data_IF_292819490366
#
_entry.id   IF_292819490366
#
_cell.length_a   1.000
_cell.length_b   1.000
_cell.length_c   1.000
_cell.angle_alpha   90.00
_cell.angle_beta   90.00
_cell.angle_gamma   90.00
#
_symmetry.space_group_name_H-M   'P 1'
#
loop_
_entity.id
_entity.type
_entity.pdbx_description
1 polymer ?
#
# COMPACT_ATOMS: atom_id res chain seq x y z
N UNK A 1 -51.68 25.10 -55.25
CA UNK A 1 -50.69 24.43 -54.84
C UNK A 1 -50.04 24.81 -53.36
N UNK A 2 -50.92 24.37 -52.55
CA UNK A 2 -50.81 25.48 -51.21
C UNK A 2 -49.95 25.20 -50.41
N UNK A 3 -49.61 26.20 -49.53
CA UNK A 3 -48.41 26.41 -48.61
C UNK A 3 -49.43 25.95 -47.38
N UNK A 4 -49.01 25.12 -46.31
CA UNK A 4 -49.95 24.78 -45.39
C UNK A 4 -48.82 25.07 -43.85
N UNK A 5 -49.47 26.31 -42.70
CA UNK A 5 -48.46 26.03 -42.07
C UNK A 5 -49.31 25.89 -40.53
N UNK A 6 -49.09 24.83 -39.90
CA UNK A 6 -49.58 24.47 -38.56
C UNK A 6 -49.30 23.53 -38.05
N UNK A 7 -49.15 23.84 -36.37
CA UNK A 7 -48.55 23.63 -35.53
C UNK A 7 -48.95 21.89 -35.34
N UNK A 8 -47.58 21.24 -34.33
CA UNK A 8 -47.89 20.77 -32.90
C UNK A 8 -47.10 21.12 -32.04
N UNK A 9 -46.78 22.02 -30.63
CA UNK A 9 -46.19 22.20 -29.64
C UNK A 9 -47.18 21.02 -28.47
N UNK A 10 -46.66 19.97 -28.40
CA UNK A 10 -47.31 19.01 -27.49
C UNK A 10 -45.94 17.66 -27.02
N UNK A 11 -45.65 17.17 -26.23
CA UNK A 11 -45.16 17.36 -25.01
C UNK A 11 -43.89 16.48 -24.65
N UNK A 12 -43.21 17.64 -23.57
CA UNK A 12 -42.10 16.58 -22.97
C UNK A 12 -43.04 15.70 -21.66
N UNK A 13 -42.77 14.72 -21.81
CA UNK A 13 -42.43 14.01 -20.45
C UNK A 13 -41.42 13.19 -20.09
N UNK A 14 -40.56 13.67 -19.74
CA UNK A 14 -39.65 13.20 -18.76
C UNK A 14 -40.58 12.01 -17.84
N UNK A 15 -40.27 10.97 -17.86
CA UNK A 15 -40.82 10.01 -16.96
C UNK A 15 -39.83 9.50 -15.93
N UNK A 16 -39.18 10.04 -15.07
CA UNK A 16 -38.06 9.55 -13.63
C UNK A 16 -38.66 8.43 -13.17
N UNK A 17 -37.99 7.43 -13.57
CA UNK A 17 -38.05 6.23 -13.14
C UNK A 17 -36.97 5.80 -11.90
N UNK A 18 -38.05 6.02 -10.65
CA UNK A 18 -37.73 6.04 -9.61
C UNK A 18 -37.16 4.16 -9.05
N UNK A 19 -35.87 3.64 -9.33
CA UNK A 19 -35.40 2.79 -9.13
C UNK A 19 -34.84 2.71 -7.96
N UNK A 20 -35.30 1.99 -7.28
CA UNK A 20 -35.00 1.17 -5.95
C UNK A 20 -33.12 1.02 -6.01
N UNK A 21 -32.51 1.65 -5.06
CA UNK A 21 -31.23 1.08 -5.08
C UNK A 21 -31.18 -0.08 -4.13
N UNK A 22 -30.56 -0.99 -4.32
CA UNK A 22 -30.56 -2.23 -2.81
C UNK A 22 -29.26 -1.24 -2.13
N UNK A 23 -29.56 -1.28 -1.22
CA UNK A 23 -28.44 -1.25 -0.19
C UNK A 23 -27.38 -2.59 -0.39
N UNK A 24 -26.56 -1.99 -1.40
CA UNK A 24 -25.29 -3.01 -1.57
C UNK A 24 -24.18 -2.43 -0.19
N UNK A 25 -24.30 -3.34 0.77
CA UNK A 25 -22.77 -3.59 1.70
C UNK A 25 -21.83 -3.37 0.83
N UNK A 26 -21.33 -2.75 0.45
CA UNK A 26 -19.90 -3.07 -0.15
C UNK A 26 -19.10 -3.43 0.87
N UNK A 27 -18.55 -4.69 1.06
CA UNK A 27 -17.36 -5.47 1.07
C UNK A 27 -16.16 -4.57 1.42
N UNK A 28 -15.96 -4.03 2.12
CA UNK A 28 -14.80 -3.25 2.11
C UNK A 28 -13.30 -4.31 3.02
N UNK A 29 -12.79 -4.93 1.38
CA UNK A 29 -11.79 -5.34 2.10
C UNK A 29 -10.87 -5.01 2.17
N UNK A 30 -10.88 -4.57 3.59
CA UNK A 30 -9.60 -4.27 4.77
C UNK A 30 -8.72 -4.93 3.89
N UNK A 31 -7.49 -4.20 3.03
CA UNK A 31 -6.28 -4.72 2.95
C UNK A 31 -5.32 -4.58 4.36
N UNK A 32 -5.29 -5.53 5.00
CA UNK A 32 -5.50 -6.42 6.08
C UNK A 32 -3.42 -6.59 6.14
N UNK A 33 -3.07 -5.77 6.92
CA UNK A 33 -1.54 -6.24 7.39
C UNK A 33 -1.29 -7.79 6.90
N UNK A 34 -0.54 -8.55 6.07
CA UNK A 34 -0.18 -9.67 6.31
C UNK A 34 1.08 -9.92 7.11
N UNK A 35 0.86 -11.18 8.10
CA UNK A 35 2.06 -11.82 8.57
C UNK A 35 2.65 -12.74 8.29
N UNK A 36 3.79 -12.90 8.31
CA UNK A 36 4.64 -14.01 7.88
C UNK A 36 5.93 -14.53 9.37
N UNK A 37 5.93 -15.92 9.28
CA UNK A 37 6.54 -16.70 10.59
C UNK A 37 7.36 -17.10 9.84
N UNK A 38 8.65 -16.81 10.48
CA UNK A 38 10.03 -17.36 10.68
C UNK A 38 10.66 -17.69 12.12
N UNK A 39 11.10 -19.27 12.09
CA UNK A 39 11.37 -20.16 13.32
C UNK A 39 12.85 -20.46 13.03
N UNK A 40 13.81 -21.10 14.10
CA UNK A 40 15.06 -21.55 13.97
C UNK A 40 15.60 -22.47 12.98
N UNK A 41 16.06 -22.16 12.37
CA UNK A 41 16.70 -23.62 11.18
C UNK A 41 18.37 -23.73 11.80
N UNK A 42 19.09 -22.96 11.86
CA UNK A 42 20.57 -23.37 12.58
C UNK A 42 20.78 -22.21 13.98
N UNK A 43 21.94 -23.03 14.81
CA UNK A 43 22.92 -22.31 15.80
C UNK A 43 23.64 -21.12 15.29
N UNK A 44 23.66 -20.45 15.99
CA UNK A 44 24.57 -19.08 16.02
C UNK A 44 25.65 -18.64 17.04
N UNK A 45 25.13 -18.22 17.75
CA UNK A 45 25.65 -18.18 19.37
C UNK A 45 25.05 -19.33 20.15
N UNK A 46 25.74 -19.78 20.61
CA UNK A 46 25.01 -21.04 21.69
C UNK A 46 25.84 -20.76 23.36
N UNK A 47 24.92 -20.42 24.03
CA UNK A 47 25.38 -20.51 25.39
C UNK A 47 24.71 -21.19 26.54
N UNK A 48 23.37 -21.45 26.18
CA UNK A 48 22.52 -22.02 26.62
C UNK A 48 22.53 -23.62 26.27
N UNK A 49 22.13 -24.34 27.41
CA UNK A 49 22.30 -25.79 27.43
C UNK A 49 20.78 -26.20 27.17
N UNK A 50 21.11 -27.51 26.35
CA UNK A 50 19.89 -28.16 25.03
C UNK A 50 19.42 -29.40 25.98
N UNK A 51 18.42 -29.12 26.14
CA UNK A 51 17.88 -30.42 26.86
C UNK A 51 16.97 -31.30 25.45
N UNK A 52 16.24 -32.63 24.91
CA UNK A 52 17.78 -33.57 25.02
C UNK A 52 18.65 -33.30 24.48
N UNK A 53 20.24 -33.64 24.49
CA UNK A 53 21.20 -32.91 24.23
C UNK A 53 21.00 -33.16 22.08
N UNK A 54 21.48 -32.07 21.95
CA UNK A 54 21.71 -31.64 20.34
C UNK A 54 22.10 -30.37 20.49
N UNK A 55 21.75 -30.22 18.63
CA UNK A 55 21.87 -28.48 18.15
C UNK A 55 20.93 -27.50 19.18
N UNK A 56 21.22 -26.38 19.76
CA UNK A 56 20.05 -25.99 20.23
C UNK A 56 18.79 -25.31 19.78
N UNK A 57 19.43 -25.20 18.15
CA UNK A 57 17.78 -24.41 17.52
C UNK A 57 16.46 -26.07 17.16
N UNK A 58 17.04 -27.09 17.20
CA UNK A 58 16.06 -28.25 17.30
C UNK A 58 15.27 -28.54 18.86
N UNK A 59 15.86 -27.88 19.67
CA UNK A 59 14.87 -27.23 20.85
C UNK A 59 14.13 -26.40 21.34
N UNK A 60 13.88 -25.51 20.14
CA UNK A 60 13.18 -24.02 19.90
C UNK A 60 12.30 -24.15 18.41
N UNK A 61 12.65 -25.03 17.69
CA UNK A 61 12.13 -24.68 16.00
C UNK A 61 10.65 -25.00 16.26
N UNK A 62 9.87 -25.47 17.31
CA UNK A 62 8.08 -25.95 17.23
C UNK A 62 7.25 -25.19 16.81
N UNK A 63 6.47 -25.79 15.94
CA UNK A 63 5.45 -25.02 15.32
C UNK A 63 4.47 -24.60 16.12
N UNK A 64 4.53 -25.19 17.50
CA UNK A 64 3.57 -25.26 18.63
C UNK A 64 4.44 -25.37 20.00
N UNK A 65 4.72 -24.97 21.05
CA UNK A 65 5.30 -25.07 22.53
C UNK A 65 5.25 -26.28 22.67
N UNK A 66 6.10 -27.84 23.02
CA UNK A 66 5.71 -29.15 23.50
C UNK A 66 5.98 -28.96 24.94
N UNK A 67 6.57 -28.22 25.79
CA UNK A 67 6.76 -27.73 27.15
C UNK A 67 8.25 -28.45 27.53
N UNK A 68 8.05 -30.11 28.48
CA UNK A 68 9.10 -30.78 28.33
C UNK A 68 9.54 -31.38 27.85
N UNK A 69 9.10 -31.44 26.60
CA UNK A 69 10.15 -32.10 25.64
C UNK A 69 11.50 -32.07 24.66
N UNK A 70 11.11 -30.83 24.72
CA UNK A 70 12.87 -30.48 23.91
C UNK A 70 12.43 -28.93 24.50
N UNK A 71 13.61 -28.31 24.94
CA UNK A 71 14.22 -26.64 25.48
C UNK A 71 15.36 -26.57 25.39
N UNK A 72 15.99 -25.49 25.51
CA UNK A 72 16.87 -24.47 26.05
C UNK A 72 17.11 -24.30 27.02
N UNK A 73 18.05 -23.91 28.39
CA UNK A 73 17.66 -23.83 29.64
C UNK A 73 19.06 -23.16 30.40
N UNK A 74 19.36 -21.89 31.12
CA UNK A 74 20.23 -21.66 31.76
C UNK A 74 19.65 -22.16 33.17
N UNK A 75 20.71 -22.53 34.61
CA UNK A 75 20.71 -22.34 35.66
C UNK A 75 21.96 -21.56 36.36
N UNK A 76 22.46 -20.23 35.32
CA UNK A 76 23.18 -19.25 35.37
C UNK A 76 22.45 -18.03 36.15
N UNK A 77 22.86 -17.74 37.35
CA UNK A 77 22.63 -16.10 37.56
C UNK A 77 23.10 -15.08 36.87
N UNK A 78 24.31 -15.25 36.06
CA UNK A 78 24.48 -14.55 35.00
C UNK A 78 23.59 -14.95 33.64
N UNK A 79 23.12 -13.83 32.88
CA UNK A 79 22.23 -14.32 32.01
C UNK A 79 23.45 -14.71 30.58
N UNK A 80 22.31 -15.90 30.05
CA UNK A 80 23.12 -16.12 28.70
C UNK A 80 22.05 -16.10 27.41
N UNK A 81 22.65 -15.74 26.56
CA UNK A 81 21.97 -15.78 25.04
C UNK A 81 22.19 -17.29 24.04
N UNK A 82 21.19 -17.33 23.75
CA UNK A 82 21.18 -18.34 22.44
C UNK A 82 20.84 -16.79 21.24
N UNK A 83 21.47 -17.29 19.87
CA UNK A 83 20.83 -17.09 18.74
C UNK A 83 20.98 -18.14 17.83
N UNK A 84 19.93 -17.78 16.65
CA UNK A 84 19.79 -18.51 15.76
C UNK A 84 19.37 -18.41 14.43
N UNK A 85 19.99 -18.31 13.00
CA UNK A 85 19.06 -18.50 11.78
C UNK A 85 18.24 -19.08 11.85
N UNK A 86 17.32 -18.30 10.50
CA UNK A 86 15.33 -18.51 10.65
C UNK A 86 15.06 -18.43 9.28
N UNK A 87 14.48 -19.56 9.15
CA UNK A 87 13.50 -18.98 7.69
C UNK A 87 12.97 -17.91 7.08
N UNK A 88 13.49 -17.39 7.16
CA UNK A 88 13.49 -15.75 6.61
C UNK A 88 11.90 -16.18 5.85
N UNK A 89 11.12 -14.94 5.85
CA UNK A 89 9.97 -14.90 5.20
C UNK A 89 10.26 -14.31 3.65
N UNK A 90 9.00 -14.73 2.77
CA UNK A 90 8.73 -14.07 1.46
C UNK A 90 8.97 -12.37 1.49
N UNK A 91 9.86 -12.15 0.49
CA UNK A 91 10.32 -10.66 0.38
C UNK A 91 8.81 -9.99 -0.50
N UNK A 92 8.10 -8.98 0.03
CA UNK A 92 6.77 -8.41 -0.42
C UNK A 92 6.31 -7.44 0.65
N UNK A 93 6.40 -6.06 -0.11
CA UNK A 93 5.58 -5.22 0.43
C UNK A 93 6.81 -4.06 0.98
N UNK A 94 6.25 -3.41 2.14
CA UNK A 94 6.89 -2.62 3.24
C UNK A 94 6.69 -3.38 5.08
N UNK A 95 7.46 -3.62 5.17
CA UNK A 95 7.85 -3.99 6.38
C UNK A 95 6.98 -2.94 7.46
N UNK A 96 6.26 -3.39 8.47
CA UNK A 96 5.80 -2.29 9.59
C UNK A 96 6.30 -2.63 10.93
N UNK A 97 6.48 -3.79 10.89
CA UNK A 97 7.59 -4.40 12.73
C UNK A 97 8.21 -5.70 12.06
N UNK A 98 9.12 -6.47 13.16
CA UNK A 98 9.27 -7.35 13.64
C UNK A 98 9.04 -7.69 15.00
N UNK A 99 8.68 -8.99 15.22
CA UNK A 99 8.61 -9.48 16.25
C UNK A 99 8.73 -10.75 16.67
N UNK A 100 9.84 -10.81 17.84
CA UNK A 100 10.38 -12.27 18.72
C UNK A 100 9.46 -12.28 19.63
N UNK A 101 8.97 -13.52 19.49
CA UNK A 101 8.42 -14.45 20.74
C UNK A 101 9.17 -15.75 20.78
N UNK A 102 9.50 -15.91 22.30
CA UNK A 102 9.53 -16.55 22.88
C UNK A 102 8.79 -17.61 23.93
N UNK A 103 8.46 -18.84 24.27
CA UNK A 103 7.72 -19.56 24.94
C UNK A 103 8.68 -20.20 26.51
N UNK A 104 8.63 -19.70 27.27
CA UNK A 104 9.36 -19.69 28.67
C UNK A 104 9.06 -20.18 30.01
N UNK A 105 9.49 -20.58 31.21
CA UNK A 105 9.47 -20.76 32.15
C UNK A 105 10.65 -21.03 32.98
N UNK A 106 10.40 -20.79 34.51
CA UNK A 106 11.24 -21.36 35.66
C UNK A 106 10.91 -22.92 36.06
N UNK A 107 11.42 -23.40 36.39
CA UNK A 107 11.65 -24.72 36.70
C UNK A 107 11.03 -24.42 38.27
N UNK A 108 11.40 -23.48 39.51
CA UNK A 108 10.41 -23.40 40.86
C UNK A 108 10.89 -21.66 41.10
N UNK A 109 10.27 -21.14 41.60
CA UNK A 109 11.14 -19.89 42.41
C UNK A 109 10.32 -18.52 41.97
N UNK A 110 9.88 -18.44 40.61
CA UNK A 110 9.47 -17.74 39.42
C UNK A 110 10.33 -16.42 39.50
N UNK A 111 11.72 -15.86 39.89
CA UNK A 111 12.40 -15.25 40.21
C UNK A 111 13.26 -14.87 38.81
N UNK A 112 13.29 -15.96 37.66
CA UNK A 112 14.08 -15.70 36.27
C UNK A 112 13.66 -14.62 35.64
N UNK A 113 14.76 -14.05 34.78
CA UNK A 113 14.20 -13.26 33.96
C UNK A 113 14.47 -14.00 31.91
N UNK A 114 13.51 -13.22 31.40
CA UNK A 114 14.30 -13.75 30.21
C UNK A 114 13.43 -12.22 29.34
N UNK A 115 14.68 -11.93 28.08
CA UNK A 115 14.78 -11.18 27.07
C UNK A 115 14.43 -11.72 25.81
N UNK A 116 13.50 -11.66 24.92
CA UNK A 116 13.47 -11.91 23.22
C UNK A 116 14.59 -10.71 22.32
N UNK A 117 15.56 -11.25 21.77
CA UNK A 117 16.52 -10.14 21.33
C UNK A 117 16.53 -10.50 19.61
N UNK A 118 17.55 -9.30 19.06
CA UNK A 118 17.82 -9.52 17.78
C UNK A 118 19.06 -9.32 17.44
N UNK A 119 19.72 -10.42 16.72
CA UNK A 119 21.01 -10.25 16.54
C UNK A 119 21.16 -9.71 15.49
N UNK A 120 22.02 -8.52 14.88
CA UNK A 120 22.40 -8.22 13.11
C UNK A 120 23.72 -7.96 13.64
N UNK A 121 24.32 -6.66 13.81
CA UNK A 121 25.79 -6.79 14.07
C UNK A 121 26.40 -6.68 15.64
N UNK A 122 25.69 -6.23 16.27
CA UNK A 122 25.69 -6.16 17.85
C UNK A 122 23.89 -6.87 18.23
N UNK A 123 24.42 -7.53 19.58
CA UNK A 123 22.51 -8.11 20.27
C UNK A 123 21.84 -6.76 20.28
N UNK A 124 20.91 -6.84 20.34
CA UNK A 124 19.30 -5.94 20.85
C UNK A 124 18.50 -6.68 22.09
N UNK A 125 18.45 -6.42 22.79
CA UNK A 125 17.92 -6.70 23.57
C UNK A 125 16.37 -6.20 23.78
N UNK A 126 15.43 -7.13 23.63
CA UNK A 126 13.77 -6.54 24.30
C UNK A 126 14.16 -6.31 26.15
N UNK A 127 12.58 -6.07 26.53
CA UNK A 127 12.64 -5.69 27.53
C UNK A 127 12.71 -7.25 28.77
N UNK A 128 13.50 -6.77 30.07
CA UNK A 128 12.93 -7.88 30.53
C UNK A 128 12.13 -8.03 31.13
N UNK A 129 11.59 -9.46 31.86
CA UNK A 129 10.49 -9.89 32.07
C UNK A 129 10.59 -10.90 32.81
N UNK A 130 9.45 -10.65 33.82
CA UNK A 130 10.04 -12.34 34.55
C UNK A 130 9.03 -13.31 34.22
N UNK A 131 9.83 -14.43 34.97
CA UNK A 131 9.38 -15.75 34.16
C UNK A 131 8.36 -16.33 35.43
N UNK A 132 7.15 -17.13 34.95
CA UNK A 132 6.62 -17.67 35.69
C UNK A 132 7.14 -19.40 35.88
N UNK A 133 6.58 -19.95 36.65
CA UNK A 133 6.65 -21.31 36.69
C UNK A 133 5.64 -22.00 35.84
N UNK A 134 5.46 -21.83 34.97
CA UNK A 134 4.80 -22.35 33.83
C UNK A 134 5.20 -21.34 32.54
N UNK A 135 5.02 -22.53 31.34
CA UNK A 135 5.57 -21.59 30.38
C UNK A 135 4.63 -20.96 29.83
N UNK A 136 4.82 -19.60 29.69
CA UNK A 136 4.10 -18.30 28.81
C UNK A 136 4.76 -17.65 27.53
N UNK A 137 4.17 -17.39 27.13
CA UNK A 137 4.57 -16.39 26.14
C UNK A 137 5.16 -15.07 26.21
N UNK A 138 6.44 -14.47 25.92
CA UNK A 138 6.64 -13.33 25.82
C UNK A 138 6.81 -12.44 24.62
N UNK A 139 7.08 -11.58 24.41
CA UNK A 139 7.49 -11.13 22.97
C UNK A 139 8.25 -9.07 23.00
N UNK A 140 9.05 -9.17 22.23
CA UNK A 140 9.65 -8.09 21.66
C UNK A 140 8.97 -7.29 20.64
N UNK A 141 8.57 -6.29 20.36
CA UNK A 141 8.23 -6.04 18.96
C UNK A 141 9.51 -4.75 18.47
N UNK A 142 9.98 -4.54 17.27
CA UNK A 142 10.92 -3.62 16.84
C UNK A 142 10.07 -2.96 15.29
N UNK A 143 9.58 -1.68 15.72
CA UNK A 143 9.15 -0.84 14.49
C UNK A 143 9.80 -0.61 13.42
N UNK A 144 11.26 -0.28 14.18
CA UNK A 144 12.27 -0.18 12.66
C UNK A 144 13.27 -0.81 13.14
N UNK A 145 14.45 -1.07 12.33
CA UNK A 145 15.77 -1.79 12.74
C UNK A 145 16.56 -1.37 13.52
N UNK A 146 16.70 -2.06 14.85
CA UNK A 146 17.26 -1.76 16.15
C UNK A 146 18.95 -1.10 15.81
N UNK A 147 19.36 -1.54 14.33
CA UNK A 147 20.87 -1.93 14.10
C UNK A 147 21.06 -0.23 13.58
N UNK A 148 20.15 0.75 13.20
CA UNK A 148 20.50 2.24 12.60
C UNK A 148 19.03 3.31 12.76
N UNK A 149 17.91 2.72 13.55
CA UNK A 149 16.95 2.86 13.52
C UNK A 149 16.25 3.46 12.78
N UNK A 150 16.55 2.68 11.05
CA UNK A 150 15.46 3.40 9.72
C UNK A 150 14.15 2.00 9.80
N UNK A 151 13.10 1.98 9.14
CA UNK A 151 12.60 1.34 8.89
C UNK A 151 13.17 0.07 7.94
N UNK A 152 12.41 -0.84 8.53
CA UNK A 152 12.79 -2.53 8.24
C UNK A 152 12.80 -2.44 6.63
N UNK A 153 13.91 -3.62 5.90
CA UNK A 153 13.92 -3.77 4.54
C UNK A 153 13.83 -5.18 4.88
N UNK A 154 13.51 -5.61 3.81
CA UNK A 154 13.87 -7.27 3.57
C UNK A 154 15.09 -7.67 3.52
N UNK A 155 16.28 -6.80 3.12
CA UNK A 155 17.42 -7.16 3.59
C UNK A 155 18.20 -7.07 4.77
N UNK A 156 17.47 -6.31 5.84
CA UNK A 156 17.87 -6.02 7.13
C UNK A 156 17.25 -7.88 7.47
N UNK A 157 15.98 -7.90 6.84
CA UNK A 157 15.80 -9.24 7.59
C UNK A 157 16.83 -10.87 6.87
N UNK A 158 17.23 -10.52 6.20
CA UNK A 158 18.17 -11.44 6.14
C UNK A 158 19.44 -11.86 6.24
N UNK A 159 20.18 -10.43 7.40
CA UNK A 159 20.97 -10.35 8.17
C UNK A 159 21.17 -10.34 9.62
N UNK A 160 19.65 -10.42 10.10
CA UNK A 160 19.12 -10.52 11.33
C UNK A 160 19.20 -12.24 11.58
N UNK A 161 19.48 -12.68 13.06
CA UNK A 161 19.27 -13.72 13.90
C UNK A 161 18.26 -13.39 14.83
N UNK A 162 17.42 -14.17 15.28
CA UNK A 162 16.48 -14.20 16.41
C UNK A 162 16.95 -15.17 17.33
N UNK A 163 16.84 -14.69 18.43
CA UNK A 163 17.03 -15.43 20.23
C UNK A 163 16.20 -15.43 21.33
N UNK A 164 16.84 -15.98 22.48
CA UNK A 164 16.70 -15.17 23.72
C UNK A 164 17.73 -15.36 24.27
N UNK A 165 17.57 -14.60 25.19
CA UNK A 165 18.44 -14.43 26.84
C UNK A 165 17.78 -15.11 28.16
N UNK A 166 18.38 -15.57 28.77
CA UNK A 166 17.67 -16.51 30.13
C UNK A 166 18.76 -16.12 30.77
N UNK A 167 17.89 -16.16 32.70
CA UNK A 167 18.81 -15.94 34.09
C UNK A 167 17.91 -16.13 34.67
N UNK A 168 18.53 -17.35 35.62
CA UNK A 168 18.24 -17.54 36.71
C UNK A 168 18.20 -16.73 38.04
N UNK A 169 17.02 -16.50 38.76
CA UNK A 169 17.52 -15.62 40.11
C UNK A 169 17.73 -15.85 41.63
N UNK A 170 17.20 -17.37 41.63
CA UNK A 170 16.97 -17.82 42.67
C UNK A 170 18.33 -18.18 43.57
N UNK A 171 19.28 -18.79 43.07
CA UNK A 171 20.54 -19.41 43.50
C UNK A 171 20.13 -20.78 43.95
N UNK A 172 19.05 -21.21 43.88
CA UNK A 172 19.11 -22.51 44.47
C UNK A 172 18.80 -23.69 43.10
N UNK A 173 20.00 -24.44 44.11
CA UNK A 173 20.17 -25.61 43.07
C UNK A 173 18.79 -26.60 42.36
N UNK A 174 18.98 -26.74 41.08
CA UNK A 174 18.09 -27.23 40.67
C UNK A 174 16.85 -26.28 39.86
N UNK A 175 16.93 -25.25 39.89
CA UNK A 175 16.22 -23.89 39.37
C UNK A 175 16.91 -23.87 37.78
N UNK A 176 16.10 -23.74 37.21
CA UNK A 176 16.68 -23.10 35.68
C UNK A 176 15.52 -22.33 34.64
N UNK A 177 15.70 -21.68 34.25
CA UNK A 177 14.90 -20.42 32.88
C UNK A 177 14.76 -21.71 31.41
N UNK A 178 13.73 -22.09 31.29
CA UNK A 178 13.76 -22.74 30.00
C UNK A 178 13.01 -22.21 28.86
N UNK A 179 13.62 -22.43 28.00
CA UNK A 179 13.13 -22.13 26.63
C UNK A 179 12.71 -23.17 25.30
N UNK A 180 11.48 -23.02 24.96
CA UNK A 180 10.81 -24.40 24.54
C UNK A 180 10.40 -24.02 23.03
N UNK A 181 10.17 -22.49 22.66
CA UNK A 181 9.55 -22.28 21.23
C UNK A 181 10.48 -20.81 21.01
N UNK A 182 10.97 -20.67 20.20
CA UNK A 182 11.43 -19.09 19.31
C UNK A 182 11.13 -19.24 17.99
N UNK A 183 9.90 -17.90 17.75
CA UNK A 183 9.99 -17.70 16.32
C UNK A 183 9.94 -15.57 16.35
N UNK A 184 9.69 -15.54 15.26
CA UNK A 184 9.90 -14.27 14.78
C UNK A 184 8.45 -14.16 13.84
N UNK A 185 7.52 -12.83 13.99
CA UNK A 185 6.31 -12.93 12.99
C UNK A 185 7.06 -11.51 12.78
N UNK A 186 6.75 -11.24 11.12
CA UNK A 186 7.24 -10.16 10.47
C UNK A 186 5.81 -9.32 9.28
N UNK A 187 5.38 -8.47 10.25
CA UNK A 187 3.73 -7.79 9.82
C UNK A 187 4.35 -6.51 8.32
N UNK A 188 3.90 -7.34 7.43
CA UNK A 188 3.92 -6.54 6.47
C UNK A 188 2.61 -5.84 5.60
N UNK A 189 2.81 -4.47 5.18
CA UNK A 189 1.46 -4.10 4.20
C UNK A 189 2.08 -3.84 2.85
N UNK A 190 1.27 -3.53 1.91
CA UNK A 190 1.69 -3.03 0.66
C UNK A 190 2.59 -2.00 0.67
N UNK A 191 3.31 -1.68 0.33
CA UNK A 191 4.82 -1.06 0.07
C UNK A 191 3.94 0.77 0.35
N UNK A 192 4.64 1.42 1.21
CA UNK A 192 4.03 2.54 1.82
C UNK A 192 4.26 3.59 1.36
N UNK A 193 3.46 4.14 0.77
CA UNK A 193 4.07 5.66 -0.65
C UNK A 193 4.82 4.92 -1.46
N UNK A 194 4.75 4.42 -2.74
CA UNK A 194 5.08 5.19 -3.67
C UNK A 194 4.77 7.23 -3.79
N UNK A 195 6.05 8.05 -3.90
CA UNK A 195 6.05 9.03 -4.07
C UNK A 195 5.36 9.61 -5.35
N UNK A 196 4.68 10.37 -6.03
CA UNK A 196 4.68 10.88 -7.21
C UNK A 196 6.06 11.09 -8.20
N UNK A 197 6.76 11.55 -7.36
CA UNK A 197 8.37 11.74 -7.41
C UNK A 197 9.24 10.11 -8.20
N UNK A 198 8.53 8.91 -7.85
CA UNK A 198 8.85 7.66 -8.69
C UNK A 198 8.43 7.77 -10.05
N UNK A 199 7.35 8.61 -10.57
CA UNK A 199 6.94 8.52 -11.90
C UNK A 199 8.11 8.95 -12.84
N UNK A 200 9.41 10.02 -12.29
CA UNK A 200 10.29 9.60 -13.13
C UNK A 200 10.69 8.37 -13.65
N UNK A 201 11.26 7.33 -12.54
CA UNK A 201 11.81 6.35 -12.60
C UNK A 201 10.82 5.46 -13.02
N UNK A 202 9.63 5.33 -12.89
CA UNK A 202 8.77 4.19 -13.00
C UNK A 202 8.72 4.14 -14.52
N UNK A 203 7.61 5.52 -14.89
CA UNK A 203 7.23 5.79 -16.10
C UNK A 203 7.92 6.52 -17.20
N UNK A 204 8.89 7.83 -17.14
CA UNK A 204 9.68 8.26 -17.52
C UNK A 204 11.12 6.86 -18.55
N UNK A 205 11.55 6.82 -17.25
CA UNK A 205 12.75 5.82 -17.97
C UNK A 205 12.08 4.29 -17.47
N UNK A 206 11.24 4.01 -17.13
CA UNK A 206 11.00 2.49 -16.78
C UNK A 206 10.85 1.96 -17.93
N UNK A 207 12.28 0.54 -17.52
CA UNK A 207 12.41 -0.70 -18.61
C UNK A 207 11.02 -0.67 -19.72
N UNK A 208 11.44 -1.38 -21.13
CA UNK A 208 10.54 -1.50 -22.15
C UNK A 208 9.70 -2.59 -21.44
N UNK A 209 8.24 -2.46 -21.75
CA UNK A 209 7.29 -3.06 -21.14
C UNK A 209 7.10 -3.40 -20.01
N UNK A 210 7.56 -2.24 -18.67
CA UNK A 210 7.24 -2.68 -17.67
C UNK A 210 6.13 -1.61 -17.07
N UNK A 211 5.74 -0.73 -17.98
CA UNK A 211 4.30 0.32 -17.90
C UNK A 211 2.95 -0.10 -18.83
N UNK A 212 2.25 0.10 -18.13
CA UNK A 212 0.83 -0.08 -18.87
C UNK A 212 -0.20 1.24 -18.75
N UNK A 213 0.14 1.95 -20.02
CA UNK A 213 -1.12 3.28 -19.94
C UNK A 213 -2.66 2.69 -20.61
N UNK A 214 -3.00 2.71 -19.10
CA UNK A 214 -4.63 2.51 -19.80
C UNK A 214 -5.99 3.42 -20.13
N UNK A 215 -5.94 3.60 -21.06
CA UNK A 215 -7.16 4.13 -21.59
C UNK A 215 -8.65 3.72 -20.99
N UNK A 216 -9.41 4.62 -20.54
CA UNK A 216 -10.80 4.67 -20.25
C UNK A 216 -11.30 4.30 -21.68
N UNK A 217 -12.46 2.80 -21.69
CA UNK A 217 -13.13 2.78 -22.68
C UNK A 217 -14.77 3.22 -23.11
N UNK A 218 -14.96 3.58 -24.17
CA UNK A 218 -16.17 4.53 -24.56
C UNK A 218 -16.90 3.15 -24.50
N UNK A 219 -16.91 1.88 -24.50
CA UNK A 219 -18.45 1.31 -25.30
C UNK A 219 -17.97 -0.43 -24.40
N UNK A 220 -16.87 -0.36 -24.21
CA UNK A 220 -16.91 -2.11 -23.58
C UNK A 220 -17.56 -1.98 -21.84
N UNK A 221 -17.45 -3.54 -21.74
CA UNK A 221 -18.41 -3.87 -20.06
C UNK A 221 -17.69 -3.18 -19.36
N UNK A 222 -17.94 -2.83 -18.55
CA UNK A 222 -16.97 -1.70 -17.06
C UNK A 222 -18.14 -1.88 -15.93
N UNK A 223 -17.61 -2.14 -14.95
CA UNK A 223 -18.35 -1.99 -13.34
C UNK A 223 -19.74 -1.34 -13.07
N UNK A 224 -20.34 -1.68 -12.39
CA UNK A 224 -21.71 -1.14 -12.12
C UNK A 224 -21.27 0.59 -11.71
N UNK A 225 -22.28 0.55 -12.41
CA UNK A 225 -21.66 2.67 -12.06
C UNK A 225 -20.87 3.51 -12.59
N UNK A 226 -20.17 2.33 -13.43
CA UNK A 226 -18.36 3.07 -14.66
C UNK A 226 -19.65 3.36 -15.94
N UNK A 227 -19.47 4.37 -16.73
CA UNK A 227 -19.96 5.19 -17.72
C UNK A 227 -18.60 5.05 -18.52
N UNK A 228 -18.82 5.01 -20.00
CA UNK A 228 -17.97 5.33 -21.57
C UNK A 228 -16.84 6.35 -20.95
N UNK A 229 -16.13 6.62 -21.38
CA UNK A 229 -15.59 8.03 -21.08
C UNK A 229 -15.35 9.01 -22.38
N UNK A 230 -15.12 10.43 -22.47
CA UNK A 230 -15.11 11.18 -23.45
C UNK A 230 -13.79 11.03 -24.21
N UNK A 231 -13.67 11.69 -25.39
CA UNK A 231 -12.23 11.24 -26.11
C UNK A 231 -11.38 12.61 -25.67
N UNK A 232 -11.68 13.29 -25.13
CA UNK A 232 -10.76 13.98 -24.25
C UNK A 232 -9.45 13.59 -23.38
N UNK A 233 -10.27 12.28 -22.48
CA UNK A 233 -9.16 11.29 -21.14
C UNK A 233 -8.47 10.96 -22.16
N UNK A 234 -8.63 10.44 -23.40
CA UNK A 234 -7.55 9.45 -24.44
C UNK A 234 -6.62 10.37 -24.92
N UNK A 235 -6.94 11.59 -25.17
CA UNK A 235 -5.80 12.88 -25.40
C UNK A 235 -5.33 13.28 -24.38
N UNK A 236 -5.86 13.69 -23.60
CA UNK A 236 -4.76 13.80 -22.09
C UNK A 236 -3.88 12.19 -22.06
N UNK A 237 -4.11 11.32 -21.73
CA UNK A 237 -2.90 10.26 -21.44
C UNK A 237 -2.07 10.03 -22.87
N UNK A 238 -2.29 10.83 -23.68
CA UNK A 238 -1.06 10.58 -24.58
C UNK A 238 0.06 11.91 -24.39
N UNK A 239 -0.30 12.64 -23.81
CA UNK A 239 0.73 13.52 -23.31
C UNK A 239 1.86 12.80 -22.25
N UNK A 240 1.09 11.96 -21.65
CA UNK A 240 1.98 10.76 -20.56
C UNK A 240 3.01 9.65 -21.08
N UNK A 241 1.73 9.31 -22.18
CA UNK A 241 2.61 8.43 -23.20
C UNK A 241 4.14 8.79 -24.06
N UNK A 242 3.76 9.95 -24.53
CA UNK A 242 4.80 10.76 -25.33
C UNK A 242 5.92 11.45 -23.85
N UNK A 243 6.05 11.20 -22.56
CA UNK A 243 6.91 10.92 -21.81
C UNK A 243 7.74 10.29 -21.77
N UNK A 244 7.39 8.61 -21.95
CA UNK A 244 8.25 7.72 -21.76
C UNK A 244 9.55 8.20 -23.13
N UNK A 245 10.21 7.13 -21.92
CA UNK A 245 11.80 7.13 -23.35
C UNK A 245 11.98 5.76 -23.47
N UNK A 246 11.29 4.96 -23.54
CA UNK A 246 11.27 3.37 -23.73
C UNK A 246 9.89 2.64 -24.51
N UNK A 247 9.60 1.64 -24.87
CA UNK A 247 8.36 1.20 -25.17
C UNK A 247 7.55 0.73 -24.17
N UNK A 248 6.25 1.22 -23.99
CA UNK A 248 4.91 0.80 -23.34
C UNK A 248 4.01 0.01 -23.92
N UNK A 249 3.27 -0.96 -22.21
CA UNK A 249 1.96 -1.17 -23.10
C UNK A 249 0.78 0.05 -23.10
N UNK A 250 0.21 -0.17 -24.31
CA UNK A 250 -1.24 0.48 -24.03
C UNK A 250 -2.39 -0.48 -24.05
N UNK A 251 -3.62 0.00 -22.90
CA UNK A 251 -4.92 -0.90 -23.23
C UNK A 251 -5.59 -0.13 -22.70
N UNK A 252 -7.10 -1.27 -23.11
CA UNK A 252 -8.23 -0.67 -22.33
C UNK A 252 -9.01 -1.18 -20.53
N UNK A 253 -9.28 -0.32 -20.33
CA UNK A 253 -9.99 -0.45 -19.49
C UNK A 253 -10.97 -1.76 -18.84
N UNK A 254 -11.09 -2.18 -19.94
CA UNK A 254 -12.39 -3.13 -20.21
C UNK A 254 -11.27 -4.59 -20.86
N UNK A 255 -10.13 -4.72 -21.25
CA UNK A 255 -9.45 -5.41 -21.65
C UNK A 255 -9.34 -6.74 -21.12
N UNK A 256 -9.77 -7.93 -21.32
CA UNK A 256 -9.65 -8.64 -21.02
C UNK A 256 -8.70 -9.62 -21.46
N UNK A 257 -7.45 -9.57 -21.84
CA UNK A 257 -6.12 -9.65 -22.25
C UNK A 257 -4.80 -9.57 -21.82
N UNK A 258 -3.86 -9.84 -21.61
CA UNK A 258 -2.51 -10.24 -21.34
C UNK A 258 -1.99 -8.09 -22.04
N UNK A 259 -1.18 -7.81 -21.43
CA UNK A 259 -0.77 -7.70 -19.96
C UNK A 259 -1.68 -7.28 -18.35
N UNK A 260 -2.99 -7.04 -19.01
CA UNK A 260 -4.01 -5.93 -18.03
C UNK A 260 -4.65 -7.07 -17.12
N UNK A 261 -5.41 -7.82 -18.50
CA UNK A 261 -6.25 -8.82 -18.03
C UNK A 261 -7.38 -8.12 -16.96
N UNK A 262 -8.34 -6.96 -17.29
CA UNK A 262 -9.22 -6.11 -16.36
C UNK A 262 -10.47 -6.94 -16.24
N UNK A 263 -10.42 -7.34 -14.35
CA UNK A 263 -11.79 -8.12 -14.50
C UNK A 263 -13.22 -7.03 -14.77
N UNK A 264 -13.74 -6.84 -15.15
CA UNK A 264 -14.86 -6.31 -15.42
C UNK A 264 -16.38 -5.75 -14.51
N UNK A 265 -15.98 -6.75 -14.23
CA UNK A 265 -17.01 -6.80 -12.56
C UNK A 265 -16.62 -5.48 -11.74
N UNK A 266 -15.35 -5.85 -11.22
CA UNK A 266 -14.83 -4.71 -10.06
C UNK A 266 -14.16 -3.54 -10.45
N UNK A 267 -13.79 -3.59 -11.83
CA UNK A 267 -12.06 -2.83 -12.16
C UNK A 267 -10.78 -3.20 -11.90
N UNK A 268 -10.69 -4.05 -11.38
CA UNK A 268 -8.70 -4.49 -10.68
C UNK A 268 -8.09 -5.09 -12.17
N UNK A 269 -7.01 -4.67 -12.43
CA UNK A 269 -5.89 -4.93 -13.07
C UNK A 269 -5.87 -6.81 -12.60
N UNK A 270 -5.39 -7.25 -13.31
CA UNK A 270 -4.93 -8.75 -13.11
C UNK A 270 -3.27 -8.69 -13.87
N UNK A 271 -2.95 -7.35 -13.57
CA UNK A 271 -1.30 -7.06 -14.00
C UNK A 271 -1.14 -7.31 -12.52
N UNK A 272 0.48 -7.64 -12.71
CA UNK A 272 1.77 -7.61 -11.32
C UNK A 272 3.31 -7.08 -11.43
N UNK A 273 3.13 -6.32 -10.87
CA UNK A 273 4.63 -5.72 -10.37
C UNK A 273 5.06 -4.63 -12.09
N UNK A 274 3.83 -3.78 -12.36
CA UNK A 274 3.79 -3.20 -13.31
C UNK A 274 3.44 -1.26 -12.91
N UNK A 275 3.92 -0.36 -13.56
CA UNK A 275 3.71 0.72 -13.41
C UNK A 275 2.11 1.06 -14.22
N UNK A 276 1.10 1.36 -14.06
CA UNK A 276 0.06 1.56 -14.51
C UNK A 276 -0.95 3.11 -14.43
N UNK A 277 -0.87 3.63 -15.51
CA UNK A 277 -0.80 5.12 -15.67
C UNK A 277 -2.20 5.30 -16.53
N UNK A 278 -2.97 5.89 -15.50
CA UNK A 278 -4.74 6.12 -15.64
C UNK A 278 -4.78 7.42 -15.96
N UNK A 279 -6.06 7.71 -16.68
CA UNK A 279 -6.58 9.35 -16.99
C UNK A 279 -8.10 9.54 -16.89
N UNK A 280 -8.44 9.98 -16.32
CA UNK A 280 -9.73 9.91 -15.91
C UNK A 280 -10.14 9.83 -14.62
N UNK A 281 -11.62 10.16 -14.16
CA UNK A 281 -12.33 9.63 -12.71
C UNK A 281 -12.44 8.60 -12.56
N UNK A 282 -13.15 8.36 -11.63
CA UNK A 282 -14.06 6.74 -10.81
C UNK A 282 -15.74 6.55 -11.84
N UNK A 283 -15.80 7.80 -12.30
CA UNK A 283 -17.28 7.72 -13.08
C UNK A 283 -16.76 7.27 -14.52
N UNK A 284 -15.71 7.33 -15.03
CA UNK A 284 -15.53 6.57 -16.56
C UNK A 284 -14.37 5.34 -16.60
N UNK A 285 -13.43 5.62 -15.38
CA UNK A 285 -12.23 4.63 -15.77
C UNK A 285 -12.45 3.40 -14.43
N UNK A 286 -12.22 2.55 -15.15
CA UNK A 286 -12.64 1.05 -14.24
C UNK A 286 -11.45 0.92 -13.32
N UNK A 287 -10.23 1.01 -13.33
CA UNK A 287 -9.19 1.00 -12.39
C UNK A 287 -8.99 1.71 -11.75
N UNK A 288 -9.74 3.26 -11.66
CA UNK A 288 -9.63 4.50 -10.81
C UNK A 288 -11.13 4.10 -9.84
N UNK A 289 -12.09 3.30 -10.26
CA UNK A 289 -13.42 3.12 -9.68
C UNK A 289 -13.03 2.41 -8.30
N UNK A 290 -12.24 1.38 -8.66
CA UNK A 290 -11.46 -0.23 -8.14
C UNK A 290 -10.75 0.81 -7.17
N UNK A 291 -9.60 0.98 -7.36
CA UNK A 291 -8.99 2.15 -6.75
C UNK A 291 -9.64 3.13 -5.45
N UNK A 292 -10.76 3.67 -5.85
CA UNK A 292 -11.14 4.72 -5.14
C UNK A 292 -12.24 3.49 -3.93
N UNK A 293 -12.39 2.40 -4.68
CA UNK A 293 -13.02 1.69 -3.12
C UNK A 293 -12.11 1.03 -2.33
N UNK A 294 -10.67 1.32 -2.39
CA UNK A 294 -9.91 0.42 -1.15
C UNK A 294 -8.96 0.65 -1.37
N UNK A 295 -8.32 1.26 -2.17
CA UNK A 295 -6.69 1.61 -1.58
C UNK A 295 -6.11 3.34 -2.15
N UNK A 296 -6.67 4.15 -2.92
CA UNK A 296 -6.70 5.37 -2.99
C UNK A 296 -6.26 6.32 -1.81
N UNK A 297 -5.63 7.01 -1.93
CA UNK A 297 -5.43 8.04 -0.72
C UNK A 297 -6.61 9.13 -0.65
N UNK A 298 -6.49 9.36 -1.89
CA UNK A 298 -7.74 10.16 -2.00
C UNK A 298 -9.20 9.76 -3.12
N UNK A 299 -10.28 10.05 -2.92
CA UNK A 299 -11.53 9.88 -4.01
C UNK A 299 -12.01 10.76 -3.77
N UNK A 300 -13.04 10.91 -5.05
CA UNK A 300 -13.99 11.75 -5.26
C UNK A 300 -15.63 11.52 -5.00
N UNK A 301 -15.97 12.29 -4.47
CA UNK A 301 -17.07 12.54 -3.98
C UNK A 301 -17.89 13.38 -4.62
N UNK A 302 -19.69 12.80 -4.41
CA UNK A 302 -20.69 14.19 -4.78
C UNK A 302 -21.56 14.14 -3.90
N UNK A 303 -21.81 15.12 -3.39
CA UNK A 303 -23.49 16.12 -2.78
C UNK A 303 -23.69 17.16 -2.40
N UNK A 304 -24.47 17.25 -2.26
CA UNK A 304 -25.45 18.72 -2.04
C UNK A 304 -25.16 19.81 -2.90
N UNK A 305 -25.01 19.45 -3.97
CA UNK A 305 -24.41 20.71 -4.91
C UNK A 305 -22.89 20.56 -5.17
N UNK A 306 -22.04 20.16 -4.88
CA UNK A 306 -20.52 19.80 -4.63
C UNK A 306 -19.96 18.80 -4.81
N UNK A 307 -18.86 18.97 -6.00
CA UNK A 307 -17.91 18.10 -5.90
C UNK A 307 -16.61 17.78 -4.71
N UNK A 308 -15.79 17.00 -4.58
CA UNK A 308 -15.07 16.55 -3.72
C UNK A 308 -13.69 15.72 -4.10
N UNK A 309 -13.17 16.59 -3.47
CA UNK A 309 -11.63 15.44 -2.86
C UNK A 309 -12.03 15.14 -1.59
N UNK A 310 -11.47 13.71 -1.55
CA UNK A 310 -12.10 13.15 0.19
C UNK A 310 -10.59 12.23 0.59
N UNK A 311 -9.83 12.67 1.39
CA UNK A 311 -8.50 11.49 1.71
C UNK A 311 -9.21 10.71 2.29
N UNK A 312 -9.07 9.43 2.44
CA UNK A 312 -9.31 7.72 3.12
C UNK A 312 -10.22 7.89 4.10
N UNK A 313 -9.74 8.49 4.96
CA UNK A 313 -10.36 8.76 6.53
C UNK A 313 -11.55 9.54 6.53
N UNK A 314 -12.29 9.87 5.11
CA UNK A 314 -13.47 10.94 4.93
C UNK A 314 -13.21 12.44 5.29
N UNK A 315 -12.13 12.81 5.59
CA UNK A 315 -11.80 14.35 5.82
C UNK A 315 -12.12 15.12 4.03
N UNK A 316 -12.51 16.25 3.75
CA UNK A 316 -13.00 17.13 3.18
C UNK A 316 -11.61 17.53 2.53
N UNK A 317 -10.80 17.32 1.76
CA UNK A 317 -9.86 18.18 1.20
C UNK A 317 -9.80 19.11 -0.02
N UNK A 318 -10.93 19.38 -0.86
CA UNK A 318 -11.23 20.36 -1.47
C UNK A 318 -12.72 19.96 -2.32
N UNK A 319 -13.26 21.16 -2.23
CA UNK A 319 -14.77 21.56 -2.52
C UNK A 319 -14.91 22.55 -3.35
N UNK A 320 -15.71 21.74 -4.77
CA UNK A 320 -16.19 22.83 -5.91
C UNK A 320 -17.78 22.19 -6.19
N UNK A 321 -18.16 23.47 -6.65
CA UNK A 321 -19.67 23.72 -7.10
C UNK A 321 -19.93 23.10 -7.77
N UNK A 322 -20.96 22.32 -8.35
CA UNK A 322 -21.62 21.67 -9.61
C UNK A 322 -21.69 22.55 -10.61
N UNK A 323 -21.51 23.81 -10.21
CA UNK A 323 -22.20 24.97 -11.12
C UNK A 323 -20.92 26.11 -11.07
N UNK A 324 -19.58 25.58 -10.86
CA UNK A 324 -18.29 26.14 -11.35
C UNK A 324 -18.20 26.39 -12.69
N UNK A 325 -18.09 27.54 -12.95
CA UNK A 325 -18.03 28.34 -14.40
C UNK A 325 -16.91 26.75 -14.93
N UNK A 326 -16.65 26.76 -16.04
CA UNK A 326 -15.78 25.88 -17.25
C UNK A 326 -14.51 26.13 -17.41
N UNK A 327 -14.26 27.29 -16.92
CA UNK A 327 -13.03 28.26 -17.00
C UNK A 327 -11.78 27.69 -15.58
N UNK A 328 -12.36 26.93 -14.64
CA UNK A 328 -12.06 26.81 -13.46
C UNK A 328 -12.61 25.11 -13.38
N UNK A 329 -11.18 24.24 -12.78
CA UNK A 329 -11.37 22.99 -12.65
C UNK A 329 -10.23 22.07 -11.31
N UNK A 330 -11.01 21.29 -10.37
CA UNK A 330 -9.60 20.94 -9.45
C UNK A 330 -9.12 19.49 -10.28
N UNK A 331 -8.48 19.25 -9.79
CA UNK A 331 -7.67 18.16 -10.43
C UNK A 331 -6.91 17.56 -9.31
N UNK A 332 -6.45 15.92 -9.22
CA UNK A 332 -5.55 15.13 -8.52
C UNK A 332 -4.81 14.21 -9.42
N UNK A 333 -3.27 14.39 -8.81
CA UNK A 333 -2.13 13.19 -9.27
C UNK A 333 -1.90 12.94 -7.90
N UNK A 334 -2.54 11.60 -8.19
CA UNK A 334 -1.79 10.55 -6.45
C UNK A 334 -1.46 9.13 -7.43
N UNK A 335 -0.57 8.75 -6.10
CA UNK A 335 0.08 7.40 -6.55
C UNK A 335 -0.72 6.51 -5.12
N UNK A 336 -0.53 5.24 -5.60
CA UNK A 336 0.01 3.94 -4.82
C UNK A 336 0.15 2.54 -5.37
N UNK A 337 0.15 1.85 -4.37
CA UNK A 337 1.01 0.47 -4.76
C UNK A 337 -0.43 -0.57 -4.38
N UNK A 338 -0.68 -1.48 -5.04
CA UNK A 338 -1.51 -2.48 -4.63
C UNK A 338 -0.48 -4.18 -4.10
N UNK A 339 -1.27 -4.63 -3.28
CA UNK A 339 -0.87 -6.09 -3.47
C UNK A 339 -0.10 -7.11 -4.14
N UNK A 340 -0.04 -6.81 -5.44
CA UNK A 340 0.54 -7.62 -6.72
C UNK A 340 1.43 -6.40 -7.02
N UNK A 341 2.07 -5.82 -6.47
CA UNK A 341 3.17 -4.36 -6.71
C UNK A 341 2.75 -3.86 -7.78
N UNK A 342 1.87 -3.32 -8.01
CA UNK A 342 1.44 -2.71 -9.30
C UNK A 342 1.37 -1.38 -8.53
N UNK A 343 2.29 -0.32 -9.39
CA UNK A 343 2.58 0.98 -8.94
C UNK A 343 1.06 1.61 -9.82
N UNK A 344 0.08 2.75 -9.23
CA UNK A 344 -0.59 3.51 -10.18
C UNK A 344 -0.28 5.01 -9.97
N UNK A 345 -0.18 5.75 -11.36
CA UNK A 345 -0.72 7.12 -11.53
C UNK A 345 -1.30 7.32 -11.97
N UNK A 346 -2.40 8.14 -11.15
CA UNK A 346 -3.43 8.27 -11.30
C UNK A 346 -3.56 9.71 -11.82
N UNK A 347 -3.96 10.35 -12.86
CA UNK A 347 -4.58 11.85 -13.00
C UNK A 347 -5.93 12.24 -13.37
N UNK A 348 -6.89 12.44 -12.71
CA UNK A 348 -7.85 13.30 -12.99
C UNK A 348 -8.84 14.64 -12.06
N UNK A 349 -9.56 14.86 -12.83
CA UNK A 349 -9.90 15.99 -12.24
C UNK A 349 -11.91 15.74 -12.01
N UNK A 350 -12.28 17.10 -11.63
CA UNK A 350 -13.91 16.63 -11.46
C UNK A 350 -14.35 16.69 -12.92
N UNK A 351 -13.90 17.30 -13.65
CA UNK A 351 -14.11 17.34 -15.04
C UNK A 351 -13.33 16.77 -16.13
N UNK A 352 -13.47 16.63 -17.60
CA UNK A 352 -12.35 16.42 -18.15
C UNK A 352 -10.86 17.38 -18.25
N UNK A 353 -11.76 18.82 -17.81
CA UNK A 353 -10.24 19.69 -18.22
C UNK A 353 -9.79 19.36 -16.77
N UNK A 354 -9.91 19.04 -15.72
CA UNK A 354 -8.98 18.56 -14.72
C UNK A 354 -8.13 17.65 -15.11
N UNK A 355 -9.16 16.81 -15.76
CA UNK A 355 -8.13 15.78 -16.32
C UNK A 355 -7.40 16.02 -17.34
N UNK A 356 -6.97 17.07 -17.99
CA UNK A 356 -5.84 17.17 -18.98
C UNK A 356 -5.12 17.79 -18.24
N UNK A 357 -5.46 18.96 -17.51
CA UNK A 357 -4.48 19.70 -16.68
C UNK A 357 -3.98 19.28 -15.46
N UNK A 358 -4.05 18.02 -15.03
CA UNK A 358 -3.39 17.31 -14.51
C UNK A 358 -1.85 16.50 -15.41
N UNK A 359 -2.14 15.61 -16.39
CA UNK A 359 -1.08 15.83 -17.84
C UNK A 359 -0.46 16.90 -18.01
N UNK A 360 -0.73 18.00 -18.07
CA UNK A 360 0.06 19.06 -18.32
C UNK A 360 0.96 19.62 -17.21
N UNK A 361 0.00 18.98 -15.69
CA UNK A 361 1.12 19.91 -14.88
C UNK A 361 2.45 18.43 -14.57
N UNK A 362 2.30 17.32 -15.07
CA UNK A 362 3.05 16.48 -14.98
C UNK A 362 4.05 16.26 -15.65
N UNK A 363 3.56 17.14 -16.95
CA UNK A 363 4.53 17.19 -18.05
C UNK A 363 5.27 18.64 -17.82
N UNK A 364 4.92 19.36 -17.43
CA UNK A 364 5.68 20.84 -16.98
C UNK A 364 6.46 20.32 -15.58
N UNK A 365 6.09 19.22 -14.83
CA UNK A 365 7.12 18.57 -13.90
C UNK A 365 8.44 18.04 -14.46
N UNK A 366 8.54 17.10 -15.00
CA UNK A 366 9.23 16.05 -15.71
C UNK A 366 10.13 17.08 -16.67
N UNK A 367 9.32 17.70 -17.64
CA UNK A 367 10.35 19.08 -18.18
C UNK A 367 11.01 20.05 -17.26
N UNK A 368 10.77 20.54 -16.62
CA UNK A 368 11.47 21.70 -15.81
C UNK A 368 12.76 20.67 -14.58
N UNK A 369 12.58 19.39 -14.20
CA UNK A 369 13.21 18.11 -13.81
C UNK A 369 12.73 18.71 -11.90
N UNK A 370 11.40 18.76 -11.64
CA UNK A 370 10.66 19.26 -10.56
C UNK A 370 10.18 17.91 -9.65
N UNK A 371 10.37 16.53 -10.51
CA UNK A 371 9.39 15.93 -9.85
C UNK A 371 10.28 15.18 -8.30
N UNK A 372 11.33 14.92 -7.96
CA UNK A 372 11.74 14.69 -7.04
C UNK A 372 11.57 16.10 -5.50
N UNK A 373 10.67 17.02 -5.95
CA UNK A 373 10.06 18.09 -5.16
C UNK A 373 8.23 17.53 -4.81
N UNK A 374 8.14 16.41 -4.93
CA UNK A 374 6.64 15.91 -5.04
C UNK A 374 6.35 14.19 -4.44
N UNK A 375 7.10 14.32 -3.40
CA UNK A 375 7.48 13.31 -2.68
C UNK A 375 6.25 12.56 -1.90
N UNK A 376 4.76 13.40 -1.69
CA UNK A 376 3.62 13.27 -1.73
C UNK A 376 3.08 11.79 -2.29
N UNK A 377 1.84 10.94 -1.81
CA UNK A 377 0.90 9.80 -2.25
C UNK A 377 0.11 11.29 -3.28
N UNK A 378 -0.11 12.16 -2.72
CA UNK A 378 -0.86 12.90 -3.39
C UNK A 378 -1.03 14.39 -3.82
N UNK A 379 -1.19 15.00 -4.72
CA UNK A 379 -1.22 16.54 -4.76
C UNK A 379 -2.93 16.76 -5.11
N UNK A 380 -3.40 18.21 -4.66
CA UNK A 380 -4.54 18.16 -5.18
C UNK A 380 -4.49 19.86 -5.84
N UNK A 381 -4.66 20.16 -6.84
CA UNK A 381 -4.55 21.60 -7.78
C UNK A 381 -5.45 22.08 -7.88
N UNK A 382 -5.68 23.31 -8.53
CA UNK A 382 -6.79 23.88 -9.24
C UNK A 382 -5.94 24.72 -10.36
N UNK A 383 -6.78 24.53 -11.71
CA UNK A 383 -6.47 25.19 -12.76
C UNK A 383 -7.10 25.72 -12.98
N UNK A 384 -7.35 27.41 -13.41
CA UNK A 384 -8.13 28.51 -13.78
C UNK A 384 -7.12 28.85 -15.76
N UNK A 385 -8.73 28.84 -16.58
CA UNK A 385 -8.51 29.30 -17.88
C UNK A 385 -8.00 30.81 -17.59
N UNK A 386 -6.78 31.32 -17.98
CA UNK A 386 -6.65 32.72 -17.49
C UNK A 386 -6.85 33.53 -18.43
N UNK A 387 -6.74 32.99 -19.99
CA UNK A 387 -6.59 33.57 -21.14
C UNK A 387 -8.21 33.64 -22.09
N UNK A 388 -8.74 32.96 -21.30
CA UNK A 388 -10.25 32.83 -21.67
C UNK A 388 -10.75 32.46 -23.01
N UNK A 389 -9.83 31.27 -23.26
CA UNK A 389 -9.91 30.22 -24.72
C UNK A 389 -10.95 29.43 -24.38
N UNK A 390 -11.05 28.43 -22.89
CA UNK A 390 -11.87 27.26 -23.05
C UNK A 390 -11.35 26.16 -23.12
N UNK A 391 -9.79 26.21 -23.50
CA UNK A 391 -8.79 25.02 -23.28
C UNK A 391 -8.21 25.36 -21.93
N UNK A 392 -7.69 23.55 -21.70
CA UNK A 392 -6.18 23.83 -21.08
C UNK A 392 -5.18 23.80 -21.66
N UNK A 393 -4.44 24.88 -21.17
CA UNK A 393 -3.34 25.03 -21.60
C UNK A 393 -1.89 25.27 -20.28
N UNK A 394 -0.47 24.51 -20.96
CA UNK A 394 0.50 24.61 -19.59
C UNK A 394 0.75 26.15 -19.12
N UNK A 395 1.38 26.55 -17.98
CA UNK A 395 1.87 26.82 -17.58
C UNK A 395 3.04 27.66 -18.69
N UNK A 396 2.96 29.34 -18.97
CA UNK A 396 2.51 30.32 -17.74
C UNK A 396 1.08 30.69 -18.50
N UNK A 397 0.45 30.23 -19.63
CA UNK A 397 -0.51 30.89 -20.38
C UNK A 397 -1.82 30.47 -19.75
N UNK A 398 -1.88 29.32 -18.47
CA UNK A 398 -3.00 29.49 -17.96
C UNK A 398 -2.33 29.29 -16.18
N UNK A 399 -3.26 29.03 -15.37
CA UNK A 399 -2.77 29.41 -13.62
C UNK A 399 -3.30 28.09 -13.42
N UNK A 400 -2.00 27.46 -12.68
CA UNK A 400 -1.99 26.32 -11.56
C UNK A 400 -2.06 26.68 -10.14
N UNK A 401 -2.46 25.93 -9.32
CA UNK A 401 -2.46 26.62 -7.55
C UNK A 401 -2.93 25.37 -6.84
N UNK A 402 -1.65 24.82 -6.16
CA UNK A 402 -1.56 23.95 -5.31
C UNK A 402 -2.66 24.11 -4.23
N UNK A 403 -3.81 23.00 -4.07
CA UNK A 403 -4.40 23.69 -2.60
C UNK A 403 -4.06 22.81 -1.35
N UNK A 404 -3.98 21.12 -1.83
CA UNK A 404 -3.11 20.28 -0.76
C UNK A 404 -2.47 19.40 -1.26
N UNK A 405 -1.39 18.79 -0.47
CA UNK A 405 -0.17 17.52 -0.55
C UNK A 405 -0.76 16.73 0.89
N UNK A 406 -0.28 15.72 0.04
CA UNK A 406 -0.50 14.32 1.99
C UNK A 406 0.24 13.27 1.66
#
# INVERSE_FOLDING_TARGET
MDLDPKKERVGLILLFVLLFTPFYFANVDFVMASQETGRPTADNVVQLNPYPSGPNSFCVDETAQNGDSDYVFSNAQAGLEDTYVWDEPQQNGSINWVRVYVWCRETSGASGSVKPLIYHVNTYYGNEQSLTTSYVEYYQTWYNDPFDDDPWTWSDLSNIKIGVWLKETSGVDGTAARCTQIYAVVDYGPSTAAGIDDFGAEVVNGSTNSVIFVYPDTSGPKPAGVVGALFTDWSAIGILIGLSNNAQYSSLDTNAGSPLMMNTSTGQPGASNMGIVTVGGPIVHSVVHWLEGSLSPVYFSQGSGNLYFKARNGTTLVTQPVSTPASSDHFVIYTVVDSSGNKYFVFYGFGYRGSMAATYKMLEWVQNGQLNMHTGQYEIWRWDDTNGDGIVNPSPTDTYTLQTIG
#
